data_IF_885117045093
#
_entry.id   IF_885117045093
#
_cell.length_a   1.000
_cell.length_b   1.000
_cell.length_c   1.000
_cell.angle_alpha   90.00
_cell.angle_beta   90.00
_cell.angle_gamma   90.00
#
_symmetry.space_group_name_H-M   'P 1'
#
loop_
_entity.id
_entity.type
_entity.pdbx_description
1 polymer ?
#
# COMPACT_ATOMS: atom_id res chain seq x y z
N UNK A 1 -40.73 10.16 15.53
CA UNK A 1 -39.78 10.14 14.22
C UNK A 1 -38.59 11.01 14.45
N UNK A 2 -38.06 11.70 15.59
CA UNK A 2 -36.47 11.39 16.25
C UNK A 2 -35.61 10.64 16.30
N UNK A 3 -36.27 8.67 16.94
CA UNK A 3 -35.38 7.87 16.97
C UNK A 3 -34.58 7.27 15.66
N UNK A 4 -35.58 7.41 14.63
CA UNK A 4 -35.31 6.45 13.68
C UNK A 4 -33.81 7.24 12.85
N UNK A 5 -33.89 8.35 12.90
CA UNK A 5 -32.43 8.83 12.46
C UNK A 5 -31.14 9.01 12.68
N UNK A 6 -31.38 8.80 14.25
CA UNK A 6 -30.12 8.05 15.23
C UNK A 6 -29.72 7.26 14.95
N UNK A 7 -30.62 6.15 14.33
CA UNK A 7 -30.25 4.16 14.11
C UNK A 7 -29.36 4.48 12.83
N UNK A 8 -29.81 5.15 11.60
CA UNK A 8 -29.01 5.35 10.33
C UNK A 8 -27.53 5.78 10.91
N UNK A 9 -27.40 7.12 11.43
CA UNK A 9 -26.19 7.34 11.50
C UNK A 9 -25.14 6.17 12.07
N UNK A 10 -25.91 5.58 13.07
CA UNK A 10 -25.23 4.77 14.18
C UNK A 10 -24.83 3.43 13.14
N UNK A 11 -25.42 3.07 12.28
CA UNK A 11 -25.31 1.70 11.49
C UNK A 11 -24.10 2.33 9.96
N UNK A 12 -24.38 3.23 9.56
CA UNK A 12 -23.69 4.27 8.88
C UNK A 12 -21.93 4.25 9.43
N UNK A 13 -21.58 4.45 10.87
CA UNK A 13 -20.90 4.79 11.10
C UNK A 13 -19.92 3.53 11.99
N UNK A 14 -20.87 2.24 11.80
CA UNK A 14 -20.29 1.01 12.31
C UNK A 14 -19.96 0.02 11.07
N UNK A 15 -20.57 0.52 9.59
CA UNK A 15 -20.21 0.10 8.93
C UNK A 15 -19.01 0.18 8.08
N UNK A 16 -18.30 2.21 8.18
CA UNK A 16 -17.27 2.65 7.58
C UNK A 16 -16.34 2.13 8.92
N UNK A 17 -16.64 1.98 10.19
CA UNK A 17 -15.27 1.38 11.04
C UNK A 17 -14.88 -0.05 10.54
N UNK A 18 -16.18 -1.04 10.33
CA UNK A 18 -15.65 -2.50 9.60
C UNK A 18 -14.69 -1.94 8.45
N UNK A 19 -15.20 -1.48 7.50
CA UNK A 19 -14.67 -1.21 6.24
C UNK A 19 -13.39 -1.01 6.56
N UNK A 20 -13.28 0.35 7.25
CA UNK A 20 -11.73 0.88 7.64
C UNK A 20 -10.78 -0.31 8.13
N UNK A 21 -11.62 -1.12 9.44
CA UNK A 21 -10.74 -2.40 9.70
C UNK A 21 -10.00 -3.41 8.89
N UNK A 22 -10.92 -3.69 8.03
CA UNK A 22 -10.19 -5.10 7.18
C UNK A 22 -9.40 -4.68 6.22
N UNK A 23 -9.29 -2.99 5.60
CA UNK A 23 -7.91 -2.60 5.15
C UNK A 23 -6.61 -2.51 6.18
N UNK A 24 -7.06 -2.36 7.45
CA UNK A 24 -5.75 -2.20 8.17
C UNK A 24 -5.60 -3.30 8.30
N UNK A 25 -5.84 -3.95 8.55
CA UNK A 25 -5.65 -5.32 8.74
C UNK A 25 -5.07 -5.87 7.98
N UNK A 26 -5.86 -6.03 6.56
CA UNK A 26 -4.57 -6.88 5.35
C UNK A 26 -3.66 -5.87 4.90
N UNK A 27 -3.06 -4.66 5.02
CA UNK A 27 -2.01 -3.71 5.23
C UNK A 27 -1.15 -4.07 5.91
N UNK A 28 -1.77 -4.68 7.41
CA UNK A 28 -0.95 -5.07 9.00
C UNK A 28 -0.33 -6.25 8.55
N UNK A 29 -1.16 -7.14 7.25
CA UNK A 29 -0.54 -8.63 7.48
C UNK A 29 0.62 -8.68 6.26
N UNK A 30 0.14 -8.14 5.13
CA UNK A 30 1.33 -7.59 3.80
C UNK A 30 2.70 -7.27 4.00
N UNK A 31 2.47 -5.50 4.74
CA UNK A 31 3.61 -5.51 5.05
C UNK A 31 4.23 -6.17 6.18
N UNK A 32 4.21 -6.96 6.96
CA UNK A 32 4.80 -7.83 7.86
C UNK A 32 5.17 -9.03 6.95
N UNK A 33 4.64 -9.47 5.92
CA UNK A 33 5.18 -10.53 4.95
C UNK A 33 6.35 -9.81 4.38
N UNK A 34 5.82 -8.56 3.87
CA UNK A 34 7.30 -7.80 3.18
C UNK A 34 8.42 -7.64 4.12
N UNK A 35 8.05 -7.81 5.05
CA UNK A 35 9.35 -7.53 6.30
C UNK A 35 10.14 -8.87 6.26
N UNK A 36 9.67 -9.68 6.46
CA UNK A 36 10.55 -10.87 6.29
C UNK A 36 11.10 -11.12 4.62
N UNK A 37 10.28 -10.99 3.84
CA UNK A 37 11.29 -10.89 2.50
C UNK A 37 12.65 -10.06 2.25
N UNK A 38 12.30 -8.64 2.91
CA UNK A 38 13.15 -7.79 2.76
C UNK A 38 14.16 -8.07 3.43
N UNK A 39 14.18 -8.39 4.95
CA UNK A 39 14.91 -8.67 6.05
C UNK A 39 15.98 -9.87 5.54
N UNK A 40 15.27 -11.38 4.60
CA UNK A 40 16.11 -12.00 4.43
C UNK A 40 17.01 -11.69 3.16
N UNK A 41 16.05 -11.19 1.79
CA UNK A 41 17.08 -10.74 0.73
C UNK A 41 17.91 -9.90 1.19
N UNK A 42 18.20 -8.93 1.87
CA UNK A 42 19.15 -8.21 2.50
C UNK A 42 20.36 -8.49 2.88
N UNK A 43 20.06 -8.92 4.35
CA UNK A 43 20.74 -10.45 5.11
C UNK A 43 21.96 -11.26 4.16
N UNK A 44 20.77 -12.22 2.80
CA UNK A 44 21.80 -12.95 2.19
C UNK A 44 22.75 -12.59 1.09
N UNK A 45 22.11 -11.13 0.95
CA UNK A 45 23.20 -10.06 -0.50
C UNK A 45 23.93 -9.76 0.22
N UNK A 46 24.09 -9.45 1.49
CA UNK A 46 25.23 -9.21 2.49
C UNK A 46 26.45 -10.15 3.14
N UNK A 47 25.77 -11.11 3.31
CA UNK A 47 26.20 -12.30 3.99
C UNK A 47 26.66 -13.64 3.48
N UNK A 48 26.02 -13.54 2.18
CA UNK A 48 25.77 -15.15 1.30
C UNK A 48 25.48 -16.33 2.43
N UNK A 49 24.89 -15.64 2.91
CA UNK A 49 24.51 -16.77 4.32
C UNK A 49 22.88 -16.56 4.84
N UNK A 50 22.32 -17.56 4.74
CA UNK A 50 20.84 -16.91 5.19
C UNK A 50 21.25 -17.29 7.10
N UNK A 51 20.06 -16.19 7.22
CA UNK A 51 20.05 -16.14 8.34
C UNK A 51 19.45 -16.76 9.54
N UNK A 52 20.03 -17.09 11.14
CA UNK A 52 19.32 -17.79 11.92
C UNK A 52 18.95 -16.65 13.24
N UNK A 53 17.76 -17.52 12.36
CA UNK A 53 16.68 -15.95 13.70
C UNK A 53 16.54 -15.76 15.20
N UNK A 54 17.21 -17.15 15.61
CA UNK A 54 17.98 -17.32 17.37
C UNK A 54 18.71 -16.18 17.55
N UNK A 55 19.60 -15.81 16.57
CA UNK A 55 20.80 -14.89 16.67
C UNK A 55 20.68 -13.57 16.99
N UNK A 56 19.49 -13.10 15.30
CA UNK A 56 19.15 -11.96 15.03
C UNK A 56 17.33 -11.57 15.26
N UNK A 57 17.48 -12.04 16.30
CA UNK A 57 15.48 -11.88 17.02
C UNK A 57 15.18 -10.01 16.86
N UNK A 58 16.33 -9.77 17.58
CA UNK A 58 15.92 -8.10 17.94
C UNK A 58 16.28 -7.19 16.51
N UNK A 59 17.71 -7.12 15.67
CA UNK A 59 17.33 -6.46 14.40
C UNK A 59 16.05 -7.31 13.29
N UNK A 60 15.50 -8.42 13.60
CA UNK A 60 14.11 -8.96 12.68
C UNK A 60 13.37 -8.03 13.30
N UNK A 61 12.92 -7.76 14.62
CA UNK A 61 11.28 -7.14 15.24
C UNK A 61 12.12 -5.82 14.67
N UNK A 62 13.18 -4.63 14.93
CA UNK A 62 12.69 -3.53 14.17
C UNK A 62 12.42 -3.44 12.63
N UNK A 63 13.48 -3.90 12.01
CA UNK A 63 12.33 -4.59 10.67
C UNK A 63 11.22 -4.65 10.27
N UNK A 64 11.01 -5.54 10.84
CA UNK A 64 9.13 -5.48 11.19
C UNK A 64 8.26 -4.68 11.18
N UNK A 65 9.05 -3.65 12.47
CA UNK A 65 8.21 -2.90 13.02
C UNK A 65 8.36 -1.23 12.41
N UNK A 66 9.21 -1.01 11.27
CA UNK A 66 9.69 0.02 10.54
C UNK A 66 9.10 -0.42 9.22
N UNK A 67 8.82 -1.78 8.77
CA UNK A 67 7.98 -1.91 7.87
C UNK A 67 6.27 -1.99 8.08
N UNK A 68 5.88 -2.27 9.46
CA UNK A 68 4.43 -1.81 9.60
C UNK A 68 4.06 -0.21 9.68
N UNK A 69 5.24 0.29 10.15
CA UNK A 69 4.97 1.93 10.82
C UNK A 69 5.00 2.55 9.23
N UNK A 70 6.23 1.93 8.12
CA UNK A 70 6.03 2.52 6.72
C UNK A 70 4.54 2.13 5.95
N UNK A 71 4.36 1.25 6.37
CA UNK A 71 3.20 0.43 5.77
C UNK A 71 1.63 1.73 6.25
N UNK A 72 1.88 1.79 7.11
CA UNK A 72 0.62 2.40 7.99
C UNK A 72 0.74 3.63 7.67
N UNK A 73 2.16 4.89 7.18
CA UNK A 73 2.04 5.80 6.25
C UNK A 73 1.78 5.90 5.20
N UNK A 74 2.18 4.93 4.67
CA UNK A 74 1.46 4.59 3.22
C UNK A 74 -0.01 4.60 3.08
N UNK A 75 -0.23 4.16 4.03
CA UNK A 75 -2.09 3.83 4.46
C UNK A 75 -2.69 5.27 4.36
N UNK A 76 -2.41 5.93 5.13
CA UNK A 76 -3.04 7.52 5.76
C UNK A 76 -2.58 8.20 4.52
N UNK A 77 -1.25 8.14 3.57
CA UNK A 77 -0.75 8.68 2.45
C UNK A 77 -1.87 8.81 1.37
N UNK A 78 -2.32 7.37 1.11
CA UNK A 78 -3.05 7.06 0.33
C UNK A 78 -4.66 7.23 0.12
N UNK A 79 -5.01 7.19 1.94
CA UNK A 79 -6.47 7.98 2.30
C UNK A 79 -6.38 9.64 1.88
N UNK A 80 -5.22 10.18 1.88
CA UNK A 80 -5.26 11.66 1.69
C UNK A 80 -5.22 11.90 -0.17
N UNK A 81 -4.30 11.40 -0.58
CA UNK A 81 -4.29 11.15 -2.02
C UNK A 81 -5.36 10.55 -2.70
N UNK A 82 -6.57 9.98 -2.37
CA UNK A 82 -7.78 9.42 -2.40
C UNK A 82 -8.85 10.70 -2.68
N UNK A 83 -8.55 11.38 -1.50
CA UNK A 83 -9.06 13.11 -1.28
C UNK A 83 -8.89 13.81 -2.38
N UNK A 84 -7.28 14.06 -3.03
CA UNK A 84 -6.80 15.20 -3.70
C UNK A 84 -7.19 14.94 -4.81
N UNK A 85 -6.78 13.81 -5.42
CA UNK A 85 -6.19 13.21 -6.71
C UNK A 85 -7.11 12.03 -6.57
N UNK A 86 -8.37 11.61 -7.00
CA UNK A 86 -8.97 10.51 -7.04
C UNK A 86 -8.95 9.68 -8.55
N UNK A 87 -8.75 8.30 -8.40
CA UNK A 87 -8.23 7.62 -9.59
C UNK A 87 -9.16 7.77 -10.54
N UNK A 88 -10.46 7.95 -10.76
CA UNK A 88 -11.40 8.19 -11.70
C UNK A 88 -11.27 9.82 -12.31
N UNK A 89 -10.28 10.74 -12.21
CA UNK A 89 -10.08 11.77 -12.53
C UNK A 89 -8.88 11.75 -13.43
N UNK A 90 -7.75 11.76 -12.86
CA UNK A 90 -6.26 11.38 -13.22
C UNK A 90 -5.09 10.21 -12.84
N UNK A 91 -5.76 9.34 -13.85
CA UNK A 91 -5.59 8.17 -13.24
C UNK A 91 -3.14 7.80 -13.43
N UNK A 92 -3.32 8.32 -14.05
CA UNK A 92 -1.68 8.28 -14.41
C UNK A 92 -0.58 9.84 -13.24
N UNK A 93 -1.57 10.60 -13.02
CA UNK A 93 -0.69 11.45 -12.00
C UNK A 93 -1.14 10.57 -10.36
N UNK A 94 -2.41 9.84 -10.96
CA UNK A 94 -2.46 9.24 -9.32
C UNK A 94 -1.38 8.25 -8.83
N UNK A 95 -1.28 7.46 -10.04
CA UNK A 95 -0.27 6.24 -9.95
C UNK A 95 1.32 6.68 -9.25
N UNK A 96 1.79 7.74 -10.44
CA UNK A 96 2.91 8.29 -10.05
C UNK A 96 2.50 8.92 -8.37
N UNK A 97 2.13 9.96 -8.13
CA UNK A 97 2.10 10.57 -6.49
C UNK A 97 1.79 9.32 -5.94
N UNK A 98 1.32 8.22 -5.83
CA UNK A 98 1.15 7.32 -4.91
C UNK A 98 2.89 6.68 -4.73
N UNK A 99 3.74 6.08 -6.12
CA UNK A 99 4.46 5.89 -6.05
C UNK A 99 5.71 6.45 -5.53
N UNK A 100 5.68 7.70 -6.22
CA UNK A 100 6.72 9.21 -5.58
C UNK A 100 6.40 9.06 -3.87
N UNK A 101 5.29 9.56 -3.60
CA UNK A 101 4.81 9.59 -2.08
C UNK A 101 5.30 8.34 -0.97
N UNK A 102 5.74 7.47 -1.57
CA UNK A 102 5.97 5.89 -1.31
C UNK A 102 7.46 5.73 -1.33
N UNK A 103 7.66 5.60 -2.26
CA UNK A 103 9.27 6.06 -2.24
C UNK A 103 9.70 6.82 -1.36
N UNK A 104 9.14 8.60 -1.31
CA UNK A 104 9.48 9.27 0.15
C UNK A 104 9.34 8.93 1.33
N UNK A 105 8.76 8.30 1.87
CA UNK A 105 7.71 7.60 2.81
C UNK A 105 8.97 6.51 3.61
N UNK A 106 9.14 5.62 2.94
CA UNK A 106 10.38 4.50 3.04
C UNK A 106 11.76 5.24 2.98
N UNK A 107 12.10 6.11 2.44
CA UNK A 107 13.60 6.45 2.38
C UNK A 107 13.70 7.65 3.75
N UNK A 108 12.47 8.29 3.71
CA UNK A 108 12.85 9.48 4.68
C UNK A 108 12.69 8.89 6.21
N UNK A 109 12.01 7.24 6.51
CA UNK A 109 11.95 6.48 7.38
C UNK A 109 13.35 6.10 7.77
N UNK A 110 13.83 5.43 6.26
CA UNK A 110 15.33 4.65 6.26
C UNK A 110 16.07 5.42 6.76
N UNK A 111 16.45 6.95 6.45
CA UNK A 111 17.19 7.94 6.91
C UNK A 111 16.96 7.97 8.60
N UNK A 112 15.91 8.46 8.98
CA UNK A 112 15.32 8.62 10.10
C UNK A 112 16.39 7.25 11.39
N UNK A 113 15.86 5.93 10.65
CA UNK A 113 16.40 4.94 11.42
C UNK A 113 18.05 5.02 11.22
N UNK A 114 18.58 5.43 10.32
CA UNK A 114 20.27 5.19 10.05
C UNK A 114 20.90 6.15 11.27
N UNK A 115 20.29 7.33 10.94
CA UNK A 115 21.04 8.39 11.79
C UNK A 115 20.32 7.78 13.57
N UNK A 116 19.65 7.65 13.90
CA UNK A 116 18.84 7.32 15.12
C UNK A 116 19.39 6.14 15.86
N UNK A 117 19.87 5.60 14.96
CA UNK A 117 20.04 3.74 15.52
C UNK A 117 21.20 3.35 15.07
N UNK A 118 21.27 3.23 13.57
CA UNK A 118 22.56 2.45 13.31
C UNK A 118 23.91 3.33 13.12
N UNK A 119 23.91 4.61 13.14
CA UNK A 119 25.07 4.96 13.30
C UNK A 119 25.61 4.97 14.82
N UNK A 120 24.53 5.10 15.30
CA UNK A 120 25.04 4.62 17.24
C UNK A 120 25.39 3.82 17.75
N UNK A 121 25.64 2.23 16.87
CA UNK A 121 25.57 1.58 17.61
C UNK A 121 26.90 0.28 16.29
N UNK A 122 26.80 0.69 15.08
CA UNK A 122 27.47 -0.01 13.94
C UNK A 122 28.82 0.87 14.47
N UNK A 123 30.22 -0.02 14.52
CA UNK A 123 31.47 1.18 14.61
C UNK A 123 31.64 1.10 13.60
N UNK A 124 32.32 2.14 13.07
CA UNK A 124 33.23 2.54 11.64
C UNK A 124 34.04 2.67 11.91
N UNK A 125 35.07 2.42 11.22
CA UNK A 125 36.60 2.82 11.42
C UNK A 125 36.91 4.26 10.81
N UNK A 126 38.06 4.93 11.94
CA UNK A 126 37.99 6.19 12.14
C UNK A 126 38.29 7.04 10.79
N UNK A 127 38.91 6.40 10.09
CA UNK A 127 38.88 6.94 8.48
C UNK A 127 37.94 6.59 7.71
N UNK A 128 36.71 6.72 8.23
CA UNK A 128 35.37 6.40 6.82
C UNK A 128 34.26 6.53 7.86
N UNK A 129 33.66 6.79 6.68
CA UNK A 129 32.05 7.14 6.64
C UNK A 129 31.34 6.00 6.88
N UNK A 130 30.35 6.23 7.85
CA UNK A 130 29.36 4.90 7.45
C UNK A 130 28.69 4.54 6.31
N UNK A 131 28.57 5.95 5.61
CA UNK A 131 27.94 5.98 4.37
C UNK A 131 29.20 5.45 2.95
N UNK A 132 29.87 5.53 3.12
CA UNK A 132 31.18 5.07 2.77
C UNK A 132 31.34 3.58 2.69
N UNK A 133 31.23 2.87 3.95
CA UNK A 133 31.35 1.49 3.75
C UNK A 133 29.71 0.61 3.59
N UNK A 134 28.55 1.11 4.00
CA UNK A 134 28.04 1.03 4.06
C UNK A 134 26.98 0.78 2.12
N UNK A 135 27.82 1.60 1.54
CA UNK A 135 27.08 2.26 0.11
C UNK A 135 26.26 1.30 -0.79
N UNK A 136 26.87 -0.12 -1.02
CA UNK A 136 26.18 -0.99 -1.96
C UNK A 136 25.28 -1.68 -0.94
N UNK A 137 25.31 -1.95 0.01
CA UNK A 137 23.89 -1.90 0.85
C UNK A 137 22.77 -1.29 0.84
N UNK A 138 23.33 -0.34 1.00
CA UNK A 138 22.28 1.04 1.09
C UNK A 138 21.74 1.35 -0.38
N UNK A 139 22.93 1.34 -1.60
CA UNK A 139 22.11 1.00 -3.40
C UNK A 139 21.28 -0.32 -3.12
N UNK A 140 21.05 -1.23 -2.81
CA UNK A 140 20.67 -2.36 -2.79
C UNK A 140 19.30 -2.51 -2.16
N UNK A 141 19.61 -2.09 -0.89
CA UNK A 141 18.04 -1.22 -0.33
C UNK A 141 17.33 -0.27 -0.89
N UNK A 142 17.57 1.22 -1.84
CA UNK A 142 16.74 1.32 -2.25
C UNK A 142 16.19 0.87 -3.74
N UNK A 143 17.19 0.04 -4.49
CA UNK A 143 16.77 -0.56 -5.83
C UNK A 143 15.47 -1.31 -5.03
N UNK A 144 15.27 -1.96 -3.82
CA UNK A 144 14.33 -2.73 -3.09
C UNK A 144 13.15 -2.61 -2.99
N UNK A 145 13.34 -0.96 -2.37
CA UNK A 145 11.79 -0.11 -2.08
C UNK A 145 11.53 0.27 -3.11
N UNK A 146 12.26 0.59 -4.05
CA UNK A 146 11.93 1.34 -5.48
C UNK A 146 10.67 -0.06 -5.57
N UNK A 147 10.79 -1.14 -6.14
CA UNK A 147 10.59 -1.97 -6.85
C UNK A 147 9.16 -2.52 -5.71
N UNK A 148 9.20 -2.69 -4.55
CA UNK A 148 8.22 -2.81 -3.62
C UNK A 148 7.50 -1.99 -3.97
N UNK A 149 7.32 -0.75 -3.81
CA UNK A 149 6.74 0.12 -3.52
C UNK A 149 5.84 0.51 -5.02
N UNK A 150 6.74 -0.05 -6.40
CA UNK A 150 6.09 0.09 -7.87
C UNK A 150 5.13 -1.47 -8.01
N UNK A 151 5.40 -2.05 -7.01
CA UNK A 151 4.62 -3.18 -6.95
C UNK A 151 3.38 -3.19 -6.19
N UNK A 152 3.10 -2.40 -5.22
CA UNK A 152 2.16 -1.98 -4.11
C UNK A 152 1.34 -1.03 -4.98
N UNK A 153 1.53 -0.11 -5.64
CA UNK A 153 0.78 1.03 -6.61
C UNK A 153 0.33 0.23 -7.63
N UNK A 154 1.26 -0.55 -8.65
CA UNK A 154 0.53 -1.62 -9.16
C UNK A 154 -0.99 -2.31 -8.71
N UNK A 155 -0.73 -3.05 -7.81
CA UNK A 155 -1.81 -3.80 -6.98
C UNK A 155 -2.37 -2.74 -6.56
N UNK A 156 -2.69 -2.23 -6.81
CA UNK A 156 -4.00 -0.71 -6.07
C UNK A 156 -4.50 -0.07 -7.44
N UNK A 157 -3.45 0.16 -8.35
CA UNK A 157 -3.88 0.49 -9.93
C UNK A 157 -4.65 -0.64 -10.35
N UNK A 158 -4.36 -1.60 -10.55
CA UNK A 158 -4.98 -2.89 -10.91
C UNK A 158 -6.39 -3.09 -10.53
N UNK A 159 -6.73 -3.18 -8.86
CA UNK A 159 -7.90 -3.57 -7.75
C UNK A 159 -8.96 -2.12 -8.50
N UNK A 160 -8.33 -0.96 -8.83
CA UNK A 160 -8.88 0.15 -8.89
C UNK A 160 -9.31 -0.24 -10.82
N UNK A 161 -8.76 -0.76 -11.58
CA UNK A 161 -9.20 -1.05 -12.56
C UNK A 161 -10.08 -1.61 -12.96
N UNK A 162 -10.41 -2.61 -12.48
CA UNK A 162 -10.66 -3.86 -12.34
C UNK A 162 -12.59 -3.41 -11.64
N UNK A 163 -12.39 -3.25 -10.66
CA UNK A 163 -13.87 -1.85 -10.55
C UNK A 163 -14.23 -1.23 -11.23
N UNK A 164 -13.70 -0.84 -11.88
CA UNK A 164 -14.09 0.03 -13.14
C UNK A 164 -14.85 0.04 -14.16
N UNK A 165 -13.81 -1.55 -14.80
CA UNK A 165 -14.15 -2.28 -15.78
C UNK A 165 -15.20 -2.90 -15.38
N UNK A 166 -15.70 -3.44 -13.98
CA UNK A 166 -16.68 -4.50 -14.08
C UNK A 166 -17.89 -3.30 -13.74
N UNK A 167 -17.85 -1.76 -13.23
CA UNK A 167 -19.16 -0.95 -13.09
C UNK A 167 -19.90 -0.79 -14.53
N UNK A 168 -18.63 -0.55 -15.29
CA UNK A 168 -19.22 -0.27 -16.89
C UNK A 168 -19.72 -1.79 -17.18
N UNK A 169 -19.62 -2.53 -17.09
CA UNK A 169 -20.02 -3.94 -17.62
C UNK A 169 -21.27 -4.28 -17.21
N UNK A 170 -21.79 -3.84 -15.47
CA UNK A 170 -23.08 -3.88 -15.28
C UNK A 170 -23.67 -2.96 -15.60
N UNK A 171 -23.34 -1.51 -16.01
CA UNK A 171 -23.83 -0.61 -16.61
C UNK A 171 -24.56 -0.67 -17.60
N UNK A 172 -23.78 -1.42 -19.08
CA UNK A 172 -24.01 -1.68 -20.39
C UNK A 172 -24.84 -2.87 -20.49
N UNK A 173 -25.12 -3.62 -19.32
CA UNK A 173 -25.85 -4.89 -19.18
C UNK A 173 -27.58 -3.85 -18.66
N UNK A 174 -27.34 -2.96 -18.04
CA UNK A 174 -28.69 -2.83 -17.51
C UNK A 174 -29.26 -2.03 -18.32
N UNK A 175 -28.83 -1.30 -19.38
CA UNK A 175 -28.97 -0.32 -20.83
C UNK A 175 -29.43 -1.22 -21.60
N UNK A 176 -28.72 -2.36 -22.05
CA UNK A 176 -29.09 -3.42 -22.72
C UNK A 176 -30.64 -3.85 -22.84
N UNK A 177 -30.52 -4.42 -21.27
CA UNK A 177 -31.92 -5.13 -20.59
C UNK A 177 -33.24 -3.65 -21.16
N UNK A 178 -33.34 -2.50 -20.81
CA UNK A 178 -34.02 -1.61 -20.37
C UNK A 178 -34.42 -1.57 -22.42
N UNK A 179 -33.65 -1.27 -23.20
CA UNK A 179 -33.69 -1.65 -25.14
C UNK A 179 -34.36 -2.70 -25.09
N UNK A 180 -34.14 -4.00 -24.52
CA UNK A 180 -34.83 -4.94 -25.18
C UNK A 180 -36.46 -4.99 -24.32
N UNK A 181 -36.55 -4.42 -23.76
CA UNK A 181 -37.89 -4.43 -22.84
C UNK A 181 -38.53 -3.27 -23.02
N UNK A 182 -38.03 -1.90 -23.66
CA UNK A 182 -38.66 -0.79 -25.07
C UNK A 182 -39.13 -1.90 -26.18
N UNK A 183 -38.29 -2.35 -26.89
CA UNK A 183 -38.47 -3.29 -27.61
C UNK A 183 -39.54 -4.01 -27.74
N UNK A 184 -39.64 -4.93 -26.77
CA UNK A 184 -40.99 -5.78 -26.76
C UNK A 184 -42.19 -5.00 -25.90
N UNK A 185 -42.34 -3.91 -25.87
CA UNK A 185 -43.44 -3.47 -25.56
C UNK A 185 -44.18 -2.42 -26.93
N UNK A 186 -43.16 -1.97 -27.64
CA UNK A 186 -43.20 -1.60 -28.70
C UNK A 186 -43.92 -2.59 -29.63
N UNK A 187 -43.75 -3.99 -29.89
CA UNK A 187 -43.79 -4.93 -30.54
C UNK A 187 -45.24 -5.09 -30.20
N UNK A 188 -45.37 -5.25 -28.84
CA UNK A 188 -46.58 -5.69 -28.15
C UNK A 188 -47.85 -4.38 -28.02
N UNK A 189 -47.32 -3.15 -28.62
CA UNK A 189 -48.22 -2.29 -29.07
C UNK A 189 -48.68 -2.40 -30.44
N UNK A 190 -48.14 -3.14 -31.31
CA UNK A 190 -48.49 -2.96 -32.82
C UNK A 190 -49.25 -4.47 -33.03
N UNK A 191 -49.60 -5.63 -32.30
CA UNK A 191 -50.04 -6.68 -31.83
C UNK A 191 -51.34 -6.30 -31.44
#
# INVERSE_FOLDING_TARGET
MKTKKNKAGLLAFELLITINMHWIWRNFIISTLLSIGVFYFIYYSETGLWPVIKDLWLEFLIVAVLVNVGGAFLFFSNLKLNKFIPWNKNMTIRFLSETISGIFIFMFLAIIFVYAYVEQIVPVDENNTFWAEYWDGAVKFVIITVVIIYIYSLVNFSVFSYNQYAYVQIEKLSIEREQVKLQFEALKSQL
#
